data_IF_830468301885
#
_entry.id   IF_830468301885
#
_cell.length_a   1.000
_cell.length_b   1.000
_cell.length_c   1.000
_cell.angle_alpha   90.00
_cell.angle_beta   90.00
_cell.angle_gamma   90.00
#
_symmetry.space_group_name_H-M   'P 1'
#
loop_
_entity.id
_entity.type
_entity.pdbx_description
1 polymer ?
#
# COMPACT_ATOMS: atom_id res chain seq x y z
N UNK A 1 56.63 -20.96 6.78
CA UNK A 1 57.58 -21.75 7.70
C UNK A 1 56.54 -22.35 8.66
N UNK A 2 56.60 -23.64 9.17
CA UNK A 2 56.19 -24.29 10.15
C UNK A 2 56.33 -24.05 11.34
N UNK A 3 55.13 -23.79 12.30
CA UNK A 3 55.19 -24.41 13.86
C UNK A 3 53.87 -25.10 13.66
N UNK A 4 54.01 -26.31 14.27
CA UNK A 4 53.17 -27.34 14.79
C UNK A 4 53.72 -27.17 16.31
N UNK A 5 53.28 -27.52 17.19
CA UNK A 5 53.49 -27.87 18.64
C UNK A 5 52.27 -28.65 18.97
N UNK A 6 52.80 -30.05 18.86
CA UNK A 6 51.85 -31.24 18.98
C UNK A 6 51.99 -31.73 20.69
N UNK A 7 51.11 -31.83 21.94
CA UNK A 7 51.44 -32.53 23.24
C UNK A 7 49.67 -33.57 23.50
N UNK A 8 49.39 -33.89 22.64
CA UNK A 8 48.07 -34.82 23.65
C UNK A 8 48.30 -35.92 24.67
N UNK A 9 47.90 -36.07 25.26
CA UNK A 9 46.06 -37.06 24.99
C UNK A 9 45.50 -36.74 26.64
N UNK A 10 44.14 -36.98 26.67
CA UNK A 10 43.51 -38.28 27.16
C UNK A 10 41.92 -37.68 27.57
N UNK A 11 41.27 -38.84 27.16
CA UNK A 11 39.75 -38.92 27.10
C UNK A 11 38.84 -38.48 28.60
N UNK A 12 38.08 -37.43 28.42
CA UNK A 12 37.08 -37.42 29.36
C UNK A 12 35.62 -36.50 29.15
N UNK A 13 34.40 -37.50 28.85
CA UNK A 13 33.17 -37.04 28.65
C UNK A 13 32.99 -36.07 29.31
N UNK A 14 31.49 -34.94 28.93
CA UNK A 14 31.02 -34.03 29.12
C UNK A 14 31.17 -32.86 28.69
N UNK A 15 29.71 -32.53 27.70
CA UNK A 15 28.74 -31.05 27.78
C UNK A 15 30.16 -30.39 27.25
N UNK A 16 29.94 -30.63 25.99
CA UNK A 16 29.32 -28.97 25.15
C UNK A 16 28.05 -28.91 25.56
N UNK A 17 28.33 -27.77 26.72
CA UNK A 17 26.91 -26.45 26.52
C UNK A 17 26.59 -25.79 25.19
N UNK A 18 26.14 -26.36 24.61
CA UNK A 18 26.10 -25.37 23.73
C UNK A 18 24.99 -24.68 24.30
N UNK A 19 25.08 -23.51 24.35
CA UNK A 19 24.27 -22.36 24.53
C UNK A 19 23.34 -22.81 23.66
N UNK A 20 21.78 -23.42 23.74
CA UNK A 20 20.27 -23.34 22.85
C UNK A 20 20.21 -21.89 23.25
N UNK A 21 20.67 -20.54 22.40
CA UNK A 21 19.87 -19.28 22.31
C UNK A 21 18.63 -19.78 21.75
N UNK A 22 17.65 -20.36 22.35
CA UNK A 22 16.43 -20.20 22.21
C UNK A 22 16.10 -19.20 21.70
N UNK A 23 16.00 -18.77 20.53
CA UNK A 23 15.72 -18.01 19.90
C UNK A 23 14.02 -18.05 19.81
N UNK A 24 13.36 -17.41 21.08
CA UNK A 24 12.10 -17.20 21.20
C UNK A 24 11.74 -16.10 19.99
N UNK A 25 11.18 -16.98 18.58
CA UNK A 25 10.31 -16.03 17.55
C UNK A 25 9.27 -16.62 18.12
N UNK A 26 8.64 -15.18 18.30
CA UNK A 26 7.07 -15.10 18.78
C UNK A 26 6.25 -15.63 17.18
N UNK A 27 5.20 -16.92 17.94
CA UNK A 27 4.71 -17.93 17.26
C UNK A 27 4.08 -16.37 15.92
N UNK A 28 4.18 -17.16 14.55
CA UNK A 28 3.31 -16.24 13.32
C UNK A 28 1.97 -16.41 13.85
N UNK A 29 1.28 -15.31 13.13
CA UNK A 29 -0.26 -15.46 13.12
C UNK A 29 -0.63 -16.93 12.73
N UNK A 30 -0.47 -17.99 12.26
CA UNK A 30 -1.10 -18.67 11.88
C UNK A 30 -0.54 -19.87 12.70
N UNK A 31 0.60 -19.81 13.19
CA UNK A 31 0.71 -20.78 14.36
C UNK A 31 -0.31 -20.39 15.59
N UNK A 32 -0.15 -19.25 15.90
CA UNK A 32 -1.32 -18.30 17.05
C UNK A 32 -2.39 -19.59 17.00
N UNK A 33 -3.46 -19.17 15.94
CA UNK A 33 -4.42 -19.87 15.43
C UNK A 33 -4.30 -21.25 15.41
N UNK A 34 -3.49 -21.70 15.16
CA UNK A 34 -3.21 -23.57 15.56
C UNK A 34 -3.08 -23.92 17.00
N UNK A 35 -2.19 -23.03 17.73
CA UNK A 35 -2.35 -23.18 19.37
C UNK A 35 -2.96 -22.84 20.02
N UNK A 36 -4.02 -21.75 19.40
CA UNK A 36 -5.13 -21.44 20.35
C UNK A 36 -6.37 -22.27 20.07
N UNK A 37 -6.75 -22.95 18.30
CA UNK A 37 -7.25 -24.38 18.19
C UNK A 37 -7.00 -25.60 19.04
N UNK A 38 -6.38 -25.48 19.72
CA UNK A 38 -5.73 -27.01 20.58
C UNK A 38 -4.52 -27.62 19.98
N UNK A 39 -3.87 -27.49 18.70
CA UNK A 39 -2.84 -27.90 18.10
C UNK A 39 -1.09 -27.62 19.02
N UNK A 40 -1.24 -29.06 19.09
CA UNK A 40 0.11 -29.29 19.66
C UNK A 40 1.55 -28.64 18.64
N UNK A 41 2.48 -27.75 19.15
CA UNK A 41 3.69 -27.31 18.55
C UNK A 41 4.55 -28.82 17.88
N UNK A 42 4.91 -28.85 16.58
CA UNK A 42 5.82 -29.98 16.42
C UNK A 42 4.91 -32.00 16.21
N UNK A 43 4.15 -31.48 16.44
CA UNK A 43 3.09 -32.92 15.83
C UNK A 43 2.78 -32.61 14.77
N UNK A 44 2.03 -33.54 13.73
CA UNK A 44 2.13 -33.72 12.47
C UNK A 44 0.12 -33.16 12.08
N UNK A 45 -0.58 -33.41 13.19
CA UNK A 45 -1.65 -32.63 13.17
C UNK A 45 -1.47 -30.85 12.94
N UNK A 46 -0.07 -30.18 14.01
CA UNK A 46 -0.02 -29.04 13.90
C UNK A 46 0.38 -28.04 12.60
N UNK A 47 0.92 -29.11 11.74
CA UNK A 47 1.52 -28.97 10.64
C UNK A 47 0.36 -28.93 9.89
N UNK A 48 -0.47 -29.88 9.42
CA UNK A 48 -1.52 -29.97 8.71
C UNK A 48 -2.64 -28.54 9.12
N UNK A 49 -2.29 -28.38 10.05
CA UNK A 49 -3.26 -26.70 10.35
C UNK A 49 -2.82 -25.94 10.19
N UNK A 50 -1.04 -25.90 10.20
CA UNK A 50 -0.51 -24.90 9.48
C UNK A 50 -0.55 -24.47 8.18
N UNK A 51 -0.59 -25.54 7.38
CA UNK A 51 -0.27 -25.81 5.81
C UNK A 51 -1.74 -25.29 5.55
N UNK A 52 -2.86 -25.51 6.27
CA UNK A 52 -4.36 -25.23 5.76
C UNK A 52 -4.36 -23.37 6.47
N UNK A 53 -4.02 -23.01 7.41
CA UNK A 53 -4.32 -21.76 7.80
C UNK A 53 -3.42 -20.70 6.77
N UNK A 54 -2.47 -21.30 6.49
CA UNK A 54 -1.71 -20.56 4.89
C UNK A 54 -2.34 -20.22 4.02
N UNK A 55 -2.63 -21.58 3.39
CA UNK A 55 -3.66 -21.54 2.34
C UNK A 55 -4.78 -20.58 2.81
N UNK A 56 -5.67 -20.90 3.26
CA UNK A 56 -7.04 -20.17 3.97
C UNK A 56 -6.64 -18.83 3.59
N UNK A 57 -5.41 -18.10 4.65
CA UNK A 57 -5.20 -16.76 4.36
C UNK A 57 -4.46 -16.03 2.92
N UNK A 58 -3.75 -17.07 2.00
CA UNK A 58 -3.23 -17.00 0.58
C UNK A 58 -5.18 -16.37 -0.12
N UNK A 59 -5.60 -17.73 0.08
CA UNK A 59 -6.87 -17.43 -0.39
C UNK A 59 -7.43 -16.54 0.03
N UNK A 60 -7.64 -15.72 1.41
CA UNK A 60 -8.93 -14.77 1.22
C UNK A 60 -7.58 -13.67 0.99
N UNK A 61 -6.85 -13.34 0.60
CA UNK A 61 -5.83 -12.35 0.48
C UNK A 61 -5.66 -12.09 -0.83
N UNK A 62 -5.75 -13.43 -1.78
CA UNK A 62 -6.41 -13.60 -3.19
C UNK A 62 -7.77 -13.12 -3.94
N UNK A 63 -8.55 -12.87 -3.23
CA UNK A 63 -10.00 -12.74 -3.50
C UNK A 63 -10.19 -11.02 -2.90
N UNK A 64 -9.37 -10.61 -1.97
CA UNK A 64 -9.62 -9.62 -1.78
C UNK A 64 -8.71 -8.51 -2.40
N UNK A 65 -7.84 -8.93 -3.38
CA UNK A 65 -7.05 -8.64 -4.69
C UNK A 65 -7.77 -8.41 -5.69
N UNK A 66 -8.86 -9.25 -5.77
CA UNK A 66 -9.32 -9.72 -7.32
C UNK A 66 -10.90 -9.13 -7.06
N UNK A 67 -11.49 -8.85 -5.77
CA UNK A 67 -12.58 -7.40 -4.70
C UNK A 67 -12.38 -6.55 -5.12
N UNK A 68 -10.87 -5.79 -4.80
CA UNK A 68 -10.31 -4.13 -5.25
C UNK A 68 -10.31 -4.43 -6.69
N UNK A 69 -9.73 -4.90 -7.43
CA UNK A 69 -9.46 -4.74 -8.59
C UNK A 69 -10.88 -4.47 -9.68
N UNK A 70 -11.97 -5.62 -9.25
CA UNK A 70 -13.80 -5.86 -9.55
C UNK A 70 -14.03 -4.08 -9.12
N UNK A 71 -13.91 -3.81 -7.91
CA UNK A 71 -14.53 -2.46 -7.50
C UNK A 71 -14.02 -1.33 -7.92
N UNK A 72 -12.46 -1.30 -8.66
CA UNK A 72 -11.56 -0.24 -9.45
C UNK A 72 -12.24 -0.24 -10.60
N UNK A 73 -12.57 -1.29 -11.16
CA UNK A 73 -13.18 -1.66 -12.78
C UNK A 73 -14.74 -0.56 -12.85
N UNK A 74 -15.40 -1.05 -11.72
CA UNK A 74 -16.60 -0.37 -11.88
C UNK A 74 -16.74 1.20 -11.18
N UNK A 75 -15.98 1.33 -10.32
CA UNK A 75 -15.86 2.81 -9.83
C UNK A 75 -14.91 3.93 -10.51
N UNK A 76 -14.27 2.95 -12.10
CA UNK A 76 -13.76 3.75 -13.13
C UNK A 76 -14.35 4.87 -13.89
N UNK A 77 -14.38 6.09 -13.49
CA UNK A 77 -15.19 7.17 -14.49
C UNK A 77 -14.47 7.40 -15.62
N UNK A 78 -15.40 8.27 -16.60
CA UNK A 78 -14.77 8.22 -17.89
C UNK A 78 -13.85 10.05 -17.71
N UNK A 79 -12.98 9.83 -18.55
CA UNK A 79 -12.07 11.22 -18.27
C UNK A 79 -13.02 12.95 -18.40
N UNK A 80 -14.09 12.51 -18.66
CA UNK A 80 -14.92 13.92 -18.99
C UNK A 80 -15.55 14.04 -17.62
N UNK A 81 -16.42 13.35 -17.21
CA UNK A 81 -16.89 13.24 -15.88
C UNK A 81 -15.80 13.29 -14.83
N UNK A 82 -14.38 13.24 -14.68
CA UNK A 82 -13.13 13.51 -14.13
C UNK A 82 -13.16 14.97 -14.03
N UNK A 83 -13.08 15.89 -15.16
CA UNK A 83 -12.46 16.67 -15.09
C UNK A 83 -13.76 17.62 -15.07
N UNK A 84 -15.00 17.08 -15.25
CA UNK A 84 -16.17 17.87 -14.91
C UNK A 84 -15.77 18.14 -12.91
N UNK A 85 -15.27 17.04 -12.32
CA UNK A 85 -15.27 16.86 -10.99
C UNK A 85 -14.08 18.01 -10.38
N UNK A 86 -13.50 18.10 -10.99
CA UNK A 86 -12.24 18.84 -10.69
C UNK A 86 -12.35 19.98 -11.06
N UNK A 87 -12.96 20.36 -11.87
CA UNK A 87 -13.17 21.98 -12.62
C UNK A 87 -14.23 22.56 -11.20
N UNK A 88 -15.32 21.80 -11.30
CA UNK A 88 -16.29 22.21 -9.95
C UNK A 88 -15.52 22.43 -8.93
N UNK A 89 -14.47 21.68 -8.25
CA UNK A 89 -13.84 21.05 -6.96
C UNK A 89 -13.23 22.34 -7.15
N UNK A 90 -12.15 22.59 -8.00
CA UNK A 90 -11.46 23.61 -8.57
C UNK A 90 -11.97 25.21 -8.13
N UNK A 91 -13.00 25.47 -8.52
CA UNK A 91 -13.51 26.92 -8.69
C UNK A 91 -14.26 27.26 -7.21
N UNK A 92 -14.75 26.34 -6.83
CA UNK A 92 -14.98 26.63 -5.18
C UNK A 92 -14.04 27.08 -4.13
N UNK A 93 -12.75 26.44 -4.19
CA UNK A 93 -11.63 26.97 -3.82
C UNK A 93 -10.18 27.86 -4.52
N UNK A 94 -10.94 28.60 -5.54
CA UNK A 94 -10.18 29.31 -5.97
C UNK A 94 -10.54 30.83 -5.46
N UNK A 95 -9.38 31.63 -5.29
CA UNK A 95 -9.50 32.54 -4.12
C UNK A 95 -10.45 34.39 -4.38
N UNK A 96 -10.36 34.30 -5.77
CA UNK A 96 -11.65 35.44 -7.23
C UNK A 96 -12.23 34.44 -7.63
N UNK A 97 -12.96 34.91 -8.23
CA UNK A 97 -14.28 34.52 -9.02
C UNK A 97 -13.65 33.80 -10.85
N UNK A 98 -13.79 32.69 -11.16
CA UNK A 98 -13.37 32.39 -12.09
C UNK A 98 -14.28 33.06 -13.42
N UNK A 99 -13.41 33.79 -14.14
CA UNK A 99 -14.00 34.22 -15.50
C UNK A 99 -14.28 33.18 -16.21
N UNK A 100 -12.73 32.14 -16.65
CA UNK A 100 -12.87 31.55 -17.92
C UNK A 100 -11.37 29.90 -17.69
N UNK A 101 -12.63 29.08 -18.14
CA UNK A 101 -11.83 27.62 -17.66
C UNK A 101 -10.76 27.72 -18.97
N UNK A 102 -9.54 27.70 -18.83
CA UNK A 102 -8.98 27.88 -19.92
C UNK A 102 -8.20 25.91 -19.74
N UNK A 103 -8.24 25.44 -21.19
CA UNK A 103 -7.83 23.91 -21.53
C UNK A 103 -7.31 22.97 -20.33
N UNK A 104 -7.93 21.91 -20.37
CA UNK A 104 -7.67 20.38 -19.40
C UNK A 104 -6.18 20.08 -20.02
N UNK A 105 -5.42 20.30 -19.11
CA UNK A 105 -3.74 19.88 -19.70
C UNK A 105 -3.86 18.65 -19.04
N UNK A 106 -4.34 17.35 -19.61
CA UNK A 106 -3.65 15.89 -19.64
C UNK A 106 -4.49 15.64 -18.68
N UNK A 107 -4.98 14.27 -18.84
CA UNK A 107 -5.46 13.12 -18.01
C UNK A 107 -4.50 12.35 -17.98
N UNK A 108 -3.93 11.41 -16.91
CA UNK A 108 -3.12 10.09 -17.21
C UNK A 108 -3.60 9.08 -16.22
N UNK A 109 -3.56 8.26 -16.61
CA UNK A 109 -4.23 6.68 -15.61
C UNK A 109 -5.41 6.40 -15.84
N UNK A 110 -6.14 4.99 -15.64
CA UNK A 110 -7.11 4.24 -15.51
C UNK A 110 -7.88 5.33 -14.05
N UNK A 111 -8.25 3.94 -13.10
CA UNK A 111 -8.79 4.13 -11.65
C UNK A 111 -8.34 5.47 -10.88
N UNK A 112 -7.29 5.67 -11.44
CA UNK A 112 -6.36 7.24 -10.30
C UNK A 112 -6.13 8.07 -12.04
N UNK A 113 -6.89 8.99 -11.54
CA UNK A 113 -6.50 9.81 -12.91
C UNK A 113 -5.97 11.20 -12.24
N UNK A 114 -4.68 11.64 -12.87
CA UNK A 114 -4.58 13.12 -12.37
C UNK A 114 -5.19 14.13 -13.57
N UNK A 115 -5.31 15.22 -13.31
CA UNK A 115 -5.94 16.35 -14.31
C UNK A 115 -5.24 17.56 -13.30
N UNK A 116 -5.24 18.27 -14.73
CA UNK A 116 -4.87 19.63 -14.65
C UNK A 116 -5.82 20.76 -14.93
N UNK A 117 -6.09 21.99 -14.50
CA UNK A 117 -6.95 22.86 -15.02
C UNK A 117 -6.30 24.20 -15.07
N UNK A 118 -6.85 25.01 -15.73
CA UNK A 118 -6.08 26.57 -15.39
C UNK A 118 -7.59 27.55 -15.66
N UNK A 119 -7.45 28.59 -15.38
CA UNK A 119 -8.53 29.29 -14.79
C UNK A 119 -7.50 30.57 -14.78
N UNK A 120 -8.74 31.59 -15.28
CA UNK A 120 -8.53 32.69 -15.73
C UNK A 120 -9.53 33.44 -14.52
N UNK A 121 -9.02 34.52 -13.52
CA UNK A 121 -9.60 34.93 -12.12
C UNK A 121 -9.27 36.64 -12.59
N UNK A 122 -11.14 36.62 -12.09
CA UNK A 122 -11.19 38.26 -11.35
C UNK A 122 -10.49 38.94 -10.15
N UNK A 123 -9.30 39.17 -10.79
CA UNK A 123 -8.55 39.77 -9.24
C UNK A 123 -8.84 41.50 -9.07
N UNK A 124 -9.13 41.49 -7.67
CA UNK A 124 -9.46 43.11 -8.01
C UNK A 124 -7.69 43.99 -7.83
N UNK A 125 -7.74 44.88 -8.48
CA UNK A 125 -6.55 46.01 -9.39
C UNK A 125 -5.71 45.53 -10.24
N UNK A 126 -6.32 44.11 -10.73
CA UNK A 126 -5.25 43.77 -11.90
C UNK A 126 -6.61 43.59 -13.29
N UNK A 127 -6.18 43.50 -14.59
CA UNK A 127 -7.26 42.78 -15.22
C UNK A 127 -7.42 41.04 -15.25
N UNK A 128 -6.53 40.66 -15.31
CA UNK A 128 -6.69 39.32 -15.30
C UNK A 128 -5.67 38.70 -14.37
N UNK A 129 -5.87 37.66 -13.74
CA UNK A 129 -4.79 36.60 -13.35
C UNK A 129 -4.54 34.99 -13.72
N UNK A 130 -3.79 34.24 -13.85
CA UNK A 130 -4.19 33.09 -14.48
C UNK A 130 -4.10 32.03 -13.18
N UNK A 131 -4.03 30.91 -12.97
CA UNK A 131 -4.41 30.00 -12.06
C UNK A 131 -4.64 28.51 -12.05
N UNK A 132 -3.46 27.72 -12.20
CA UNK A 132 -3.78 26.73 -11.95
C UNK A 132 -3.87 25.60 -11.04
N UNK A 133 -4.59 24.46 -11.15
CA UNK A 133 -5.12 23.26 -10.31
C UNK A 133 -4.79 22.08 -10.96
N UNK A 134 -4.28 21.11 -9.63
CA UNK A 134 -4.07 19.79 -9.99
C UNK A 134 -4.95 19.44 -9.11
N UNK A 135 -6.07 18.31 -9.88
CA UNK A 135 -6.68 17.47 -8.62
C UNK A 135 -6.22 15.74 -9.55
N UNK A 136 -6.27 15.06 -7.96
CA UNK A 136 -6.21 13.73 -8.50
C UNK A 136 -7.11 12.98 -7.67
N UNK A 137 -8.04 12.54 -8.88
CA UNK A 137 -8.71 11.34 -8.82
C UNK A 137 -8.83 10.27 -8.44
N UNK A 138 -9.63 9.11 -7.67
CA UNK A 138 -10.06 8.05 -7.59
C UNK A 138 -11.08 7.52 -7.46
N UNK A 139 -11.68 7.14 -8.86
CA UNK A 139 -13.35 6.71 -8.75
C UNK A 139 -13.83 8.69 -8.74
N UNK A 140 -14.63 8.55 -8.23
CA UNK A 140 -15.77 9.81 -7.88
C UNK A 140 -14.90 10.81 -6.80
N UNK A 141 -13.99 10.26 -6.07
CA UNK A 141 -13.31 11.41 -5.15
C UNK A 141 -11.96 12.18 -5.39
N UNK A 142 -12.18 13.61 -4.89
CA UNK A 142 -11.03 14.30 -4.87
C UNK A 142 -10.01 14.03 -3.74
N UNK A 143 -9.00 12.76 -4.34
CA UNK A 143 -7.84 12.54 -2.88
C UNK A 143 -6.75 13.61 -3.09
N UNK A 144 -6.25 14.08 -3.69
CA UNK A 144 -5.37 14.97 -3.87
C UNK A 144 -5.48 16.33 -4.69
N UNK A 145 -5.24 17.39 -4.34
CA UNK A 145 -5.54 18.80 -4.81
C UNK A 145 -4.82 19.57 -4.63
N UNK A 146 -3.92 20.64 -5.28
CA UNK A 146 -3.16 21.73 -5.54
C UNK A 146 -3.61 22.55 -5.98
N UNK A 147 -3.36 23.71 -5.94
CA UNK A 147 -3.41 25.07 -6.43
C UNK A 147 -2.38 25.48 -6.88
N UNK A 148 -1.75 26.06 -8.14
CA UNK A 148 -0.94 26.12 -8.62
C UNK A 148 -0.69 28.27 -9.33
#
# INVERSE_FOLDING_TARGET
MKKVFCLLPFLALGGCVTDDTSASSRPSKDELICIDSGFVPGTIEFSQCLATAKIARKTAEDLEKERKKEQEKRDTISASLANEICVEFARKRMPYPVIRNQTVHNISGGYRQTIRVSFELDQPGTSYSSRSAQCIIRGREVVDFKIT
#
